data_IF_084430441843
#
_entry.id   IF_084430441843
#
_cell.length_a   1.000
_cell.length_b   1.000
_cell.length_c   1.000
_cell.angle_alpha   90.00
_cell.angle_beta   90.00
_cell.angle_gamma   90.00
#
_symmetry.space_group_name_H-M   'P 1'
#
loop_
_entity.id
_entity.type
_entity.pdbx_description
1 polymer ?
#
# COMPACT_ATOMS: atom_id res chain seq x y z
N UNK A 1 27.36 -20.06 37.44
CA UNK A 1 27.71 -18.81 37.07
C UNK A 1 27.08 -17.82 37.99
N UNK A 2 27.71 -16.35 38.11
CA UNK A 2 27.34 -15.38 38.53
C UNK A 2 27.29 -14.64 37.43
N UNK A 3 26.13 -13.71 37.90
CA UNK A 3 26.19 -12.47 36.41
C UNK A 3 27.64 -11.80 36.07
N UNK A 4 28.22 -11.98 36.95
CA UNK A 4 29.99 -11.25 36.66
C UNK A 4 30.57 -12.29 36.20
N UNK A 5 30.51 -13.46 35.91
CA UNK A 5 31.21 -14.60 35.60
C UNK A 5 30.57 -15.16 33.80
N UNK A 6 28.88 -14.29 33.82
CA UNK A 6 28.75 -14.33 32.49
C UNK A 6 28.74 -13.24 31.71
N UNK A 7 29.32 -11.91 32.38
CA UNK A 7 29.91 -11.09 31.64
C UNK A 7 31.13 -11.35 31.40
N UNK A 8 31.66 -11.78 32.09
CA UNK A 8 33.54 -12.21 31.86
C UNK A 8 33.60 -13.45 30.81
N UNK A 9 32.14 -14.40 30.67
CA UNK A 9 32.41 -14.93 29.59
C UNK A 9 32.07 -14.12 28.39
N UNK A 10 30.79 -13.39 28.62
CA UNK A 10 30.54 -12.60 26.86
C UNK A 10 31.63 -12.03 26.97
N UNK A 11 32.57 -11.25 27.59
CA UNK A 11 33.63 -9.94 26.84
C UNK A 11 34.86 -11.68 26.45
N UNK A 12 34.54 -12.68 27.10
CA UNK A 12 35.86 -13.76 26.22
C UNK A 12 35.39 -14.22 25.08
N UNK A 13 34.01 -14.11 24.84
CA UNK A 13 33.29 -14.55 23.37
C UNK A 13 33.69 -13.71 22.19
N UNK A 14 33.87 -12.35 22.50
CA UNK A 14 33.61 -11.12 21.85
C UNK A 14 34.97 -10.37 21.92
N UNK A 15 35.66 -10.31 21.05
CA UNK A 15 36.60 -9.18 21.38
C UNK A 15 36.87 -8.03 19.88
N UNK A 16 36.62 -6.63 20.87
CA UNK A 16 36.89 -5.35 19.76
C UNK A 16 35.33 -5.62 18.88
N UNK A 17 34.06 -6.16 19.67
CA UNK A 17 33.03 -6.22 19.07
C UNK A 17 32.55 -7.67 17.73
N UNK A 18 33.21 -8.31 17.74
CA UNK A 18 33.37 -9.36 16.93
C UNK A 18 33.52 -11.01 17.40
N UNK A 19 33.15 -11.83 17.12
CA UNK A 19 33.30 -12.86 17.70
C UNK A 19 34.25 -13.85 17.04
N UNK A 20 35.18 -15.29 17.57
CA UNK A 20 35.66 -15.58 16.66
C UNK A 20 35.55 -16.32 15.32
N UNK A 21 36.20 -16.23 14.08
CA UNK A 21 35.57 -16.94 13.00
C UNK A 21 36.81 -18.02 13.01
N UNK A 22 36.40 -18.84 12.83
CA UNK A 22 37.03 -20.29 12.43
C UNK A 22 37.44 -20.38 10.78
N UNK A 23 36.39 -20.00 9.97
CA UNK A 23 36.59 -19.79 8.04
C UNK A 23 37.73 -18.28 7.97
N UNK A 24 38.28 -18.11 8.88
CA UNK A 24 39.47 -16.65 8.60
C UNK A 24 39.66 -16.77 7.18
N UNK A 25 40.18 -17.78 6.48
CA UNK A 25 40.84 -18.15 5.18
C UNK A 25 39.77 -17.33 3.71
N UNK A 26 38.49 -17.59 3.96
CA UNK A 26 37.47 -17.11 2.79
C UNK A 26 37.36 -15.26 3.49
N UNK A 27 37.92 -14.86 4.26
CA UNK A 27 38.02 -13.35 4.67
C UNK A 27 39.28 -12.62 4.35
N UNK A 28 40.53 -13.49 3.76
CA UNK A 28 41.81 -13.01 3.88
C UNK A 28 41.77 -12.88 2.31
N UNK A 29 42.64 -11.87 1.67
CA UNK A 29 43.20 -11.81 0.34
C UNK A 29 43.68 -13.17 -0.42
N UNK A 30 43.55 -14.32 -0.99
CA UNK A 30 44.16 -15.53 -1.52
C UNK A 30 45.66 -15.16 -1.97
N UNK A 31 46.20 -16.08 -1.73
CA UNK A 31 47.09 -16.11 -2.84
C UNK A 31 47.34 -15.41 -4.14
N UNK A 32 48.25 -14.87 -5.09
CA UNK A 32 47.65 -14.39 -6.50
C UNK A 32 47.71 -16.02 -6.90
N UNK A 33 46.27 -16.37 -8.06
CA UNK A 33 46.37 -17.62 -8.33
C UNK A 33 47.20 -17.23 -9.69
N UNK A 34 48.16 -18.21 -10.28
CA UNK A 34 48.52 -18.13 -11.12
C UNK A 34 47.91 -19.33 -12.64
N UNK A 35 48.16 -18.67 -13.36
CA UNK A 35 47.78 -19.72 -14.49
C UNK A 35 48.91 -21.20 -14.75
N UNK A 36 49.12 -21.85 -15.45
CA UNK A 36 49.93 -23.21 -15.47
C UNK A 36 51.03 -22.16 -16.70
N UNK A 37 50.95 -21.42 -17.28
CA UNK A 37 51.55 -20.59 -18.03
C UNK A 37 52.30 -19.61 -16.87
N UNK A 38 52.33 -19.51 -15.58
CA UNK A 38 52.86 -18.28 -14.77
C UNK A 38 51.94 -16.99 -14.75
N UNK A 39 51.41 -16.79 -15.38
CA UNK A 39 50.75 -15.37 -15.81
C UNK A 39 49.78 -15.42 -14.84
N UNK A 40 49.16 -13.94 -14.33
CA UNK A 40 48.26 -14.13 -13.26
C UNK A 40 46.43 -14.20 -13.83
N UNK A 41 46.48 -15.24 -13.39
CA UNK A 41 44.71 -15.75 -13.40
C UNK A 41 43.64 -14.81 -13.74
N UNK A 42 43.23 -14.77 -14.89
CA UNK A 42 41.96 -13.41 -15.50
C UNK A 42 40.90 -13.36 -14.18
N UNK A 43 40.46 -14.54 -13.36
CA UNK A 43 39.73 -14.16 -12.36
C UNK A 43 40.24 -14.85 -10.88
N UNK A 44 40.58 -13.85 -10.13
CA UNK A 44 41.04 -14.23 -8.86
C UNK A 44 39.64 -14.85 -7.71
N UNK A 45 40.31 -15.35 -6.87
CA UNK A 45 39.01 -15.68 -5.69
C UNK A 45 39.10 -14.25 -5.43
N UNK A 46 37.54 -14.08 -5.17
CA UNK A 46 36.47 -13.05 -4.58
C UNK A 46 37.26 -13.41 -2.69
N UNK A 47 37.06 -12.38 -2.28
CA UNK A 47 37.18 -12.45 -0.57
C UNK A 47 36.17 -11.76 -0.15
N UNK A 48 35.60 -11.80 0.81
CA UNK A 48 35.06 -10.74 1.42
C UNK A 48 35.49 -9.81 2.36
N UNK A 49 35.96 -8.29 2.20
CA UNK A 49 36.48 -7.37 2.82
C UNK A 49 35.86 -7.24 4.16
N UNK A 50 36.59 -7.30 5.33
CA UNK A 50 35.85 -6.99 6.72
C UNK A 50 36.44 -5.23 7.35
N UNK A 51 35.83 -5.05 8.10
CA UNK A 51 36.61 -3.59 8.58
C UNK A 51 38.09 -4.20 9.67
N UNK A 52 38.53 -3.15 9.78
CA UNK A 52 39.62 -3.44 11.00
C UNK A 52 39.47 -3.84 11.89
N UNK A 53 38.67 -3.60 12.59
CA UNK A 53 38.28 -3.78 13.92
C UNK A 53 38.13 -5.59 13.95
N UNK A 54 37.49 -6.37 12.83
CA UNK A 54 37.32 -7.54 12.66
C UNK A 54 38.57 -8.20 12.85
N UNK A 55 39.60 -8.36 11.67
CA UNK A 55 40.83 -8.36 12.31
C UNK A 55 42.01 -8.25 13.44
N UNK A 56 41.25 -6.78 14.32
CA UNK A 56 42.00 -6.74 15.32
C UNK A 56 41.31 -7.76 16.37
N UNK A 57 39.79 -8.19 16.35
CA UNK A 57 39.25 -9.24 16.76
C UNK A 57 40.19 -10.36 16.84
N UNK A 58 40.44 -11.03 15.47
CA UNK A 58 40.89 -12.45 14.97
C UNK A 58 42.14 -12.80 15.69
N UNK A 59 42.81 -11.49 15.23
CA UNK A 59 44.38 -11.47 15.90
C UNK A 59 44.23 -11.75 17.46
N UNK A 60 43.59 -10.81 18.58
CA UNK A 60 43.21 -11.10 19.64
C UNK A 60 42.93 -12.48 20.16
N UNK A 61 42.19 -13.11 19.57
CA UNK A 61 41.94 -14.69 19.92
C UNK A 61 42.85 -15.57 19.61
N UNK A 62 43.46 -15.04 18.95
CA UNK A 62 44.63 -16.11 18.22
C UNK A 62 46.34 -15.67 19.35
N UNK A 63 46.05 -14.81 20.26
CA UNK A 63 47.03 -14.17 20.63
C UNK A 63 48.36 -13.45 19.67
N UNK A 64 47.55 -12.90 18.94
CA UNK A 64 48.35 -12.12 18.11
C UNK A 64 48.57 -10.78 18.40
N UNK A 65 49.48 -9.85 17.75
CA UNK A 65 49.47 -8.23 17.47
C UNK A 65 47.97 -7.76 17.58
N UNK A 66 47.54 -7.29 17.84
CA UNK A 66 46.05 -6.37 17.65
C UNK A 66 46.69 -4.78 16.92
N UNK A 67 47.58 -4.34 17.09
CA UNK A 67 48.14 -2.91 16.98
C UNK A 67 48.36 -2.43 15.51
N UNK A 68 48.35 -1.68 14.18
CA UNK A 68 48.98 -1.94 13.22
C UNK A 68 47.64 -1.21 12.08
N UNK A 69 48.00 -1.42 10.98
CA UNK A 69 47.65 -1.33 9.68
C UNK A 69 46.52 -2.43 9.45
N UNK A 70 45.39 -2.20 8.60
CA UNK A 70 44.59 -3.42 8.49
C UNK A 70 45.29 -4.36 7.48
N UNK A 71 46.24 -4.15 6.59
CA UNK A 71 47.03 -4.86 6.00
C UNK A 71 47.94 -5.74 6.88
N UNK A 72 48.52 -5.16 7.61
CA UNK A 72 49.40 -6.28 8.62
C UNK A 72 49.06 -7.20 9.47
N UNK A 73 47.45 -6.60 9.94
CA UNK A 73 46.88 -7.68 10.57
C UNK A 73 46.52 -8.72 10.00
N UNK A 74 46.04 -8.71 8.39
CA UNK A 74 45.79 -9.59 7.44
C UNK A 74 46.97 -10.41 7.24
N UNK A 75 47.95 -9.83 7.16
CA UNK A 75 49.24 -10.61 6.99
C UNK A 75 49.49 -11.68 8.11
N UNK A 76 49.91 -10.83 9.47
CA UNK A 76 50.01 -11.74 10.50
C UNK A 76 48.86 -12.74 10.75
N UNK A 77 47.40 -12.82 10.56
CA UNK A 77 46.63 -13.48 10.32
C UNK A 77 46.33 -14.81 9.05
N UNK A 78 47.35 -14.39 7.89
CA UNK A 78 48.28 -15.45 6.97
C UNK A 78 49.14 -16.73 7.42
N UNK A 79 49.63 -16.16 8.40
CA UNK A 79 50.63 -16.46 8.97
C UNK A 79 50.84 -17.93 10.37
N UNK A 80 49.43 -17.32 10.98
CA UNK A 80 48.55 -18.01 11.63
C UNK A 80 49.10 -19.94 12.35
N UNK A 81 48.93 -19.87 13.30
CA UNK A 81 48.88 -21.55 13.55
C UNK A 81 47.35 -21.95 13.43
N UNK A 82 46.79 -22.58 12.77
CA UNK A 82 45.43 -23.25 12.39
C UNK A 82 44.99 -24.40 13.22
N UNK A 83 46.44 -24.69 14.02
CA UNK A 83 46.01 -26.29 14.59
C UNK A 83 45.15 -25.06 16.66
N UNK A 84 46.01 -24.13 16.44
CA UNK A 84 45.55 -23.41 17.77
C UNK A 84 44.44 -22.98 17.63
N UNK A 85 43.69 -22.57 16.04
CA UNK A 85 42.40 -22.47 15.65
C UNK A 85 41.05 -23.00 16.62
N UNK A 86 41.32 -24.47 16.59
CA UNK A 86 40.80 -25.63 17.05
C UNK A 86 40.39 -25.50 18.44
N UNK A 87 41.52 -25.10 19.34
CA UNK A 87 41.80 -24.94 20.74
C UNK A 87 41.11 -23.99 20.75
N UNK A 88 40.89 -22.86 20.56
CA UNK A 88 40.27 -21.41 20.66
C UNK A 88 38.90 -21.68 20.65
N UNK A 89 38.87 -22.46 19.24
CA UNK A 89 36.77 -22.87 19.04
C UNK A 89 36.73 -23.72 20.10
N UNK A 90 37.43 -24.70 20.63
CA UNK A 90 36.87 -25.58 21.46
C UNK A 90 36.62 -24.88 23.03
N UNK A 91 37.20 -23.74 23.39
CA UNK A 91 36.65 -22.98 24.39
C UNK A 91 36.09 -22.14 24.44
N UNK A 92 35.99 -21.76 22.99
CA UNK A 92 34.12 -20.84 22.96
C UNK A 92 33.27 -21.35 22.78
N UNK A 93 32.81 -22.84 22.46
CA UNK A 93 32.20 -23.97 22.43
C UNK A 93 31.52 -23.91 23.83
N UNK A 94 33.12 -24.11 24.82
CA UNK A 94 32.50 -24.43 26.07
C UNK A 94 31.96 -22.90 26.94
N UNK A 95 32.60 -21.78 26.53
CA UNK A 95 31.87 -20.80 27.14
C UNK A 95 30.57 -20.64 26.75
N UNK A 96 30.37 -20.57 25.47
CA UNK A 96 29.05 -20.62 25.18
C UNK A 96 27.42 -21.51 25.49
N UNK A 97 28.31 -22.64 25.46
CA UNK A 97 27.36 -23.77 26.17
C UNK A 97 27.22 -23.61 28.33
N UNK A 98 28.15 -23.20 28.94
CA UNK A 98 28.15 -22.95 29.84
C UNK A 98 27.17 -21.64 29.55
N UNK A 99 27.21 -20.08 28.90
CA UNK A 99 26.32 -19.53 29.52
C UNK A 99 24.42 -20.04 28.96
N UNK A 100 24.70 -20.60 27.71
CA UNK A 100 23.30 -21.27 27.46
C UNK A 100 22.81 -22.04 28.59
N UNK A 101 23.43 -22.59 29.46
CA UNK A 101 23.10 -23.40 30.53
C UNK A 101 22.31 -22.50 31.80
N UNK A 102 23.26 -21.65 32.10
CA UNK A 102 23.13 -20.30 32.92
C UNK A 102 21.62 -19.71 32.65
N UNK A 103 21.61 -19.69 31.39
CA UNK A 103 20.19 -18.61 30.77
C UNK A 103 18.81 -19.36 30.75
N UNK A 104 19.13 -20.90 30.98
CA UNK A 104 18.12 -21.76 31.25
C UNK A 104 17.57 -21.46 32.45
N UNK A 105 18.93 -21.93 33.20
CA UNK A 105 18.43 -21.63 34.59
C UNK A 105 18.17 -20.29 35.32
N UNK A 106 18.39 -19.58 34.53
CA UNK A 106 17.86 -17.76 35.00
C UNK A 106 16.15 -17.79 34.77
N UNK A 107 15.51 -18.38 32.98
CA UNK A 107 14.62 -18.75 32.80
C UNK A 107 13.75 -19.70 33.59
N UNK A 108 14.35 -20.97 34.10
CA UNK A 108 14.12 -21.45 35.13
C UNK A 108 13.53 -20.78 36.53
N UNK A 109 14.67 -19.77 37.21
CA UNK A 109 13.78 -19.37 38.26
C UNK A 109 13.08 -18.21 38.02
N UNK A 110 13.21 -17.48 37.26
CA UNK A 110 12.23 -16.25 36.74
C UNK A 110 10.66 -17.13 36.83
N UNK A 111 10.33 -18.76 36.02
CA UNK A 111 9.36 -19.26 36.06
C UNK A 111 8.84 -19.17 37.40
N UNK A 112 10.03 -20.26 37.91
CA UNK A 112 9.32 -20.13 39.04
C UNK A 112 9.16 -18.69 39.93
N UNK A 113 9.83 -17.93 40.13
CA UNK A 113 9.41 -16.62 40.77
C UNK A 113 8.33 -16.15 40.40
N UNK A 114 7.98 -15.79 38.86
CA UNK A 114 6.55 -15.76 38.65
C UNK A 114 5.75 -17.08 39.05
N UNK A 115 5.85 -18.02 39.07
CA UNK A 115 4.76 -18.71 39.39
C UNK A 115 4.24 -18.27 41.21
N UNK A 116 5.12 -18.44 41.76
CA UNK A 116 4.76 -17.78 43.10
C UNK A 116 4.13 -16.35 43.09
N UNK A 117 4.44 -15.65 42.84
CA UNK A 117 3.66 -14.36 42.26
C UNK A 117 2.59 -14.26 42.20
N UNK A 118 1.94 -14.72 40.84
CA UNK A 118 0.82 -15.53 40.54
C UNK A 118 -0.02 -16.12 41.83
N UNK A 119 0.43 -17.27 42.32
CA UNK A 119 0.23 -17.74 43.50
C UNK A 119 -0.35 -16.38 44.45
N UNK A 120 0.64 -15.89 45.20
CA UNK A 120 0.42 -14.73 45.98
C UNK A 120 -0.30 -13.89 45.64
N UNK A 121 -0.64 -13.58 44.02
CA UNK A 121 -1.49 -12.57 43.65
C UNK A 121 -3.02 -13.13 43.27
N UNK A 122 -2.99 -14.45 43.47
CA UNK A 122 -4.08 -15.39 43.09
C UNK A 122 -4.84 -15.36 44.67
N UNK A 123 -4.15 -15.37 46.00
CA UNK A 123 -4.37 -15.54 47.03
C UNK A 123 -5.07 -14.49 48.04
N UNK A 124 -4.58 -13.22 47.29
CA UNK A 124 -3.98 -11.77 47.77
C UNK A 124 -5.79 -11.46 48.03
N UNK A 125 -5.95 -10.59 49.32
CA UNK A 125 -7.77 -10.45 49.33
C UNK A 125 -8.06 -9.61 48.33
N UNK A 126 -6.96 -8.18 47.98
CA UNK A 126 -7.86 -7.34 46.91
C UNK A 126 -7.66 -7.72 45.80
N UNK A 127 -7.80 -8.86 45.20
CA UNK A 127 -7.78 -9.69 43.98
C UNK A 127 -9.56 -10.40 43.61
N UNK A 128 -9.99 -9.49 43.16
CA UNK A 128 -11.51 -10.33 43.19
C UNK A 128 -11.94 -11.06 41.47
N UNK A 129 -13.26 -11.78 41.70
CA UNK A 129 -13.06 -12.57 40.79
C UNK A 129 -13.61 -12.75 39.17
N UNK A 130 -13.94 -11.39 39.23
CA UNK A 130 -13.70 -10.48 38.12
C UNK A 130 -12.45 -10.71 37.21
N UNK A 131 -11.14 -10.53 38.27
CA UNK A 131 -9.80 -10.33 38.32
C UNK A 131 -9.24 -11.53 37.74
N UNK A 132 -9.56 -12.77 38.57
CA UNK A 132 -9.20 -14.37 37.97
C UNK A 132 -9.67 -14.54 37.28
N UNK A 133 -11.25 -14.49 36.53
CA UNK A 133 -11.87 -15.30 36.05
C UNK A 133 -11.05 -14.93 34.17
N UNK A 134 -10.48 -14.61 33.99
CA UNK A 134 -9.23 -13.69 32.58
C UNK A 134 -8.40 -14.74 32.59
N UNK A 135 -7.76 -14.74 34.31
CA UNK A 135 -6.11 -15.52 34.60
C UNK A 135 -6.34 -17.29 34.57
N UNK A 136 -7.44 -17.43 34.70
CA UNK A 136 -7.94 -19.14 34.60
C UNK A 136 -9.15 -19.25 34.77
N UNK A 137 -10.00 -19.33 33.87
CA UNK A 137 -11.82 -19.17 34.21
C UNK A 137 -11.90 -20.43 35.25
N UNK A 138 -11.22 -21.73 34.97
CA UNK A 138 -11.61 -23.07 35.71
C UNK A 138 -11.64 -22.72 37.21
N UNK A 139 -9.85 -22.37 37.72
CA UNK A 139 -10.08 -22.27 39.29
C UNK A 139 -10.96 -21.28 39.11
N UNK A 140 -11.13 -19.69 39.14
CA UNK A 140 -11.72 -19.12 39.62
C UNK A 140 -13.37 -19.75 39.80
N UNK A 141 -13.93 -20.55 38.68
CA UNK A 141 -15.22 -20.93 39.07
C UNK A 141 -15.39 -22.02 40.12
N UNK A 142 -14.39 -22.58 40.31
CA UNK A 142 -14.30 -23.80 41.20
C UNK A 142 -14.01 -22.99 42.42
N UNK A 143 -13.37 -22.05 42.84
CA UNK A 143 -13.34 -21.14 43.94
C UNK A 143 -14.80 -20.72 44.37
N UNK A 144 -15.42 -19.98 43.57
CA UNK A 144 -16.93 -19.33 43.33
C UNK A 144 -18.03 -20.44 43.60
N UNK A 145 -17.95 -21.45 42.99
CA UNK A 145 -18.74 -22.56 43.13
C UNK A 145 -18.69 -23.25 44.84
N UNK A 146 -17.36 -23.17 45.05
CA UNK A 146 -17.26 -23.73 46.59
C UNK A 146 -17.89 -22.73 47.69
N UNK A 147 -18.10 -21.60 47.21
CA UNK A 147 -18.83 -20.69 48.51
C UNK A 147 -20.18 -21.18 48.42
N UNK A 148 -20.53 -21.09 49.58
CA UNK A 148 -22.31 -21.26 49.72
C UNK A 148 -23.31 -20.42 49.17
N UNK A 149 -23.14 -19.43 49.53
CA UNK A 149 -24.45 -18.06 48.83
C UNK A 149 -23.57 -17.60 47.23
N UNK A 150 -23.44 -18.42 46.69
CA UNK A 150 -22.44 -17.83 45.17
C UNK A 150 -23.67 -17.51 44.31
N UNK A 151 -23.30 -16.74 43.31
CA UNK A 151 -24.03 -15.80 41.90
C UNK A 151 -24.49 -17.60 41.69
N UNK A 152 -23.59 -18.20 40.86
CA UNK A 152 -23.37 -19.38 40.05
C UNK A 152 -24.13 -19.89 40.10
N UNK A 153 -25.21 -20.27 41.56
CA UNK A 153 -26.67 -21.04 41.85
C UNK A 153 -28.03 -20.30 42.03
N UNK A 154 -27.73 -18.76 42.13
CA UNK A 154 -28.98 -18.14 42.41
C UNK A 154 -29.22 -16.60 41.45
N UNK A 155 -28.09 -16.85 40.15
CA UNK A 155 -27.71 -15.34 39.20
C UNK A 155 -27.08 -16.13 38.12
N UNK A 156 -27.08 -14.56 37.74
CA UNK A 156 -25.75 -14.83 36.19
C UNK A 156 -24.52 -14.05 36.23
N UNK A 157 -23.78 -13.97 35.74
CA UNK A 157 -22.55 -12.88 35.10
C UNK A 157 -22.81 -12.53 33.83
N UNK A 158 -22.62 -11.22 33.69
CA UNK A 158 -22.18 -10.91 32.00
C UNK A 158 -20.73 -10.34 31.77
N UNK A 159 -20.32 -10.72 30.77
CA UNK A 159 -18.88 -10.63 30.54
C UNK A 159 -18.64 -10.32 29.33
N UNK A 160 -18.77 -9.13 29.27
CA UNK A 160 -18.47 -8.08 27.39
C UNK A 160 -16.95 -8.53 27.29
N UNK A 161 -17.35 -8.98 26.06
CA UNK A 161 -16.38 -8.93 24.97
C UNK A 161 -16.13 -7.73 23.85
N UNK A 162 -14.98 -6.88 24.89
CA UNK A 162 -15.00 -5.96 24.32
C UNK A 162 -14.48 -6.18 22.53
N UNK A 163 -14.84 -5.13 21.58
CA UNK A 163 -14.07 -5.30 20.63
C UNK A 163 -13.03 -5.32 20.55
N UNK A 164 -12.28 -5.94 19.19
CA UNK A 164 -11.13 -6.80 18.93
C UNK A 164 -9.62 -5.68 19.63
N UNK A 165 -10.12 -4.45 19.90
CA UNK A 165 -9.19 -3.54 20.82
C UNK A 165 -8.21 -4.29 21.85
N UNK A 166 -6.90 -4.05 21.48
CA UNK A 166 -5.62 -4.31 22.67
C UNK A 166 -5.64 -4.63 23.99
N UNK A 167 -7.05 -4.25 24.59
CA UNK A 167 -7.17 -4.31 25.87
C UNK A 167 -8.53 -5.53 26.43
N UNK A 168 -8.94 -6.39 25.12
CA UNK A 168 -10.43 -7.63 25.34
C UNK A 168 -9.78 -8.65 25.70
N UNK A 169 -10.12 -9.00 26.98
CA UNK A 169 -9.44 -10.09 27.78
C UNK A 169 -10.03 -11.04 27.33
N UNK A 170 -9.52 -12.07 26.39
CA UNK A 170 -10.16 -13.13 26.13
C UNK A 170 -10.32 -13.99 27.28
N UNK A 171 -11.58 -14.45 27.52
CA UNK A 171 -11.83 -16.02 28.58
C UNK A 171 -11.64 -16.85 27.78
N UNK A 172 -10.30 -17.43 27.23
CA UNK A 172 -9.58 -18.43 26.66
C UNK A 172 -10.52 -19.72 27.45
N UNK A 173 -11.41 -20.62 27.15
CA UNK A 173 -11.54 -21.97 28.09
C UNK A 173 -12.51 -21.47 29.12
N UNK A 174 -13.25 -20.24 29.02
CA UNK A 174 -14.70 -19.78 29.55
C UNK A 174 -15.56 -21.08 29.60
N UNK A 175 -15.88 -20.93 28.62
CA UNK A 175 -17.10 -22.42 27.51
C UNK A 175 -16.71 -23.74 28.31
N UNK A 176 -15.52 -24.06 28.23
CA UNK A 176 -15.16 -25.39 28.69
C UNK A 176 -14.97 -25.80 30.31
N UNK A 177 -14.79 -24.61 30.77
CA UNK A 177 -14.73 -24.59 32.07
C UNK A 177 -16.58 -24.65 33.00
N UNK A 178 -17.12 -23.89 32.36
CA UNK A 178 -18.01 -24.01 32.28
C UNK A 178 -19.13 -24.97 32.49
N UNK A 179 -18.85 -25.91 31.18
CA UNK A 179 -19.16 -27.34 30.36
C UNK A 179 -18.52 -28.15 31.42
N UNK A 180 -17.12 -28.05 32.21
CA UNK A 180 -16.58 -29.17 32.79
C UNK A 180 -17.71 -29.41 34.67
N UNK A 181 -17.83 -27.97 34.57
CA UNK A 181 -18.39 -27.90 36.00
C UNK A 181 -20.23 -27.74 36.45
N UNK A 182 -20.32 -28.04 35.10
CA UNK A 182 -21.86 -28.43 34.93
C UNK A 182 -22.52 -26.69 35.37
N UNK A 183 -21.75 -25.40 34.70
CA UNK A 183 -22.66 -24.11 35.07
C UNK A 183 -23.04 -24.08 33.79
N UNK A 184 -24.37 -23.34 34.16
CA UNK A 184 -24.81 -22.89 32.34
C UNK A 184 -24.15 -21.68 31.98
N UNK A 185 -23.57 -21.81 30.46
CA UNK A 185 -22.96 -21.13 29.79
C UNK A 185 -23.60 -20.70 28.40
N UNK A 186 -24.06 -19.27 28.21
CA UNK A 186 -24.03 -18.97 26.60
C UNK A 186 -23.87 -17.89 26.52
N UNK A 187 -23.44 -17.75 24.57
CA UNK A 187 -22.78 -16.28 24.06
C UNK A 187 -24.23 -15.59 23.11
N UNK A 188 -24.07 -14.34 24.19
CA UNK A 188 -25.35 -13.51 23.14
C UNK A 188 -24.05 -12.62 22.47
N UNK A 189 -24.63 -12.55 20.85
CA UNK A 189 -24.34 -11.62 20.09
C UNK A 189 -25.40 -10.04 20.41
N UNK A 190 -24.46 -9.01 20.74
CA UNK A 190 -24.87 -7.44 20.62
C UNK A 190 -25.02 -6.83 19.44
N UNK A 191 -25.73 -5.88 19.59
CA UNK A 191 -25.36 -4.98 18.26
C UNK A 191 -24.15 -4.95 17.24
N UNK A 192 -24.58 -4.76 16.02
CA UNK A 192 -23.43 -5.01 15.05
C UNK A 192 -23.31 -3.11 15.03
N UNK A 193 -22.10 -2.63 15.34
CA UNK A 193 -21.75 -1.36 14.83
C UNK A 193 -22.14 -0.85 13.76
N UNK A 194 -22.68 -0.60 12.89
CA UNK A 194 -22.48 0.09 11.52
C UNK A 194 -21.75 1.50 11.71
N UNK A 195 -20.51 2.09 10.32
CA UNK A 195 -20.63 1.02 9.33
C UNK A 195 -19.58 -0.42 9.14
N UNK A 196 -20.34 -1.20 7.98
CA UNK A 196 -19.20 -2.45 7.45
C UNK A 196 -18.03 -3.08 8.26
N UNK A 197 -18.46 -4.33 8.58
CA UNK A 197 -16.95 -4.78 8.93
C UNK A 197 -16.53 -4.83 10.30
N UNK A 198 -17.51 -3.86 11.74
CA UNK A 198 -17.44 -4.76 12.64
C UNK A 198 -18.03 -6.27 12.92
N UNK A 199 -17.47 -6.84 13.81
CA UNK A 199 -18.42 -8.05 14.06
C UNK A 199 -19.14 -7.64 15.54
N UNK A 200 -19.99 -8.40 15.79
CA UNK A 200 -20.93 -8.17 16.48
C UNK A 200 -20.37 -8.24 17.92
N UNK A 201 -20.82 -7.30 18.81
CA UNK A 201 -20.19 -7.05 20.44
C UNK A 201 -20.81 -8.73 20.90
N UNK A 202 -20.25 -9.43 21.76
CA UNK A 202 -20.41 -10.39 22.70
C UNK A 202 -20.32 -10.84 23.71
N UNK A 203 -21.61 -11.11 24.70
CA UNK A 203 -21.32 -10.89 25.79
C UNK A 203 -21.62 -13.16 26.37
N UNK A 204 -20.65 -13.10 27.02
CA UNK A 204 -20.80 -14.59 27.59
C UNK A 204 -21.06 -14.02 28.66
N UNK A 205 -22.18 -15.11 29.31
CA UNK A 205 -23.24 -15.13 30.37
C UNK A 205 -23.03 -16.79 30.91
N UNK A 206 -22.69 -16.53 31.94
CA UNK A 206 -22.73 -17.85 32.87
C UNK A 206 -23.47 -17.95 34.17
N UNK A 207 -23.74 -18.98 34.55
CA UNK A 207 -24.45 -19.26 35.91
C UNK A 207 -25.13 -20.08 35.71
N UNK A 208 -26.41 -19.50 36.99
CA UNK A 208 -27.62 -20.44 36.98
C UNK A 208 -28.21 -20.49 35.64
N UNK A 209 -28.83 -21.49 35.30
CA UNK A 209 -29.71 -22.24 33.67
C UNK A 209 -31.11 -20.90 33.63
N UNK A 210 -31.48 -20.61 34.63
CA UNK A 210 -32.96 -19.70 34.45
C UNK A 210 -32.16 -18.28 34.19
N UNK A 211 -31.02 -18.27 35.13
CA UNK A 211 -30.90 -16.78 34.91
C UNK A 211 -30.03 -16.62 33.98
N UNK A 212 -29.40 -17.00 33.43
CA UNK A 212 -28.77 -17.34 31.74
C UNK A 212 -29.94 -17.01 30.78
N UNK A 213 -30.52 -17.83 30.63
CA UNK A 213 -31.57 -17.77 29.68
C UNK A 213 -31.92 -16.32 29.71
N UNK A 214 -32.59 -15.82 31.04
CA UNK A 214 -33.41 -14.25 30.65
C UNK A 214 -32.25 -13.22 30.86
N UNK A 215 -31.22 -13.56 30.96
CA UNK A 215 -30.28 -12.42 30.69
C UNK A 215 -29.78 -12.53 29.27
N UNK A 216 -29.98 -13.80 28.46
CA UNK A 216 -29.65 -13.58 27.37
C UNK A 216 -30.72 -13.23 26.19
N UNK A 217 -32.10 -13.37 26.85
CA UNK A 217 -32.93 -12.85 25.76
C UNK A 217 -33.28 -11.24 25.79
N UNK A 218 -33.03 -10.51 27.11
CA UNK A 218 -33.14 -9.41 27.49
C UNK A 218 -32.02 -8.71 26.99
N UNK A 219 -30.64 -9.66 26.32
CA UNK A 219 -29.58 -8.68 26.00
C UNK A 219 -29.59 -9.09 24.50
N UNK A 220 -29.77 -9.61 24.00
CA UNK A 220 -30.42 -9.60 22.13
C UNK A 220 -31.83 -8.68 21.97
N UNK A 221 -32.72 -9.00 22.90
CA UNK A 221 -33.76 -7.79 22.81
C UNK A 221 -33.56 -6.48 22.26
N UNK A 222 -32.17 -5.69 23.98
CA UNK A 222 -31.42 -5.09 23.63
C UNK A 222 -30.79 -4.05 22.16
N UNK A 223 -30.20 -5.59 22.12
CA UNK A 223 -29.60 -5.47 20.65
C UNK A 223 -30.06 -5.14 19.61
N UNK A 224 -31.02 -6.28 19.28
CA UNK A 224 -32.24 -5.73 18.43
C UNK A 224 -32.63 -4.48 17.93
N UNK A 225 -33.25 -3.58 19.54
CA UNK A 225 -33.43 -2.17 19.73
C UNK A 225 -32.64 -1.36 18.87
N UNK A 226 -30.93 -1.48 19.46
CA UNK A 226 -30.20 -0.48 18.98
C UNK A 226 -29.99 -0.70 17.31
N UNK A 227 -30.00 -1.63 17.09
CA UNK A 227 -29.66 -2.13 15.56
C UNK A 227 -30.35 -1.72 14.85
N UNK A 228 -32.41 -1.64 15.44
CA UNK A 228 -33.10 -1.01 14.64
C UNK A 228 -32.95 0.36 14.16
N UNK A 229 -32.54 1.04 15.55
CA UNK A 229 -32.31 2.46 15.66
C UNK A 229 -31.14 3.27 15.26
N UNK A 230 -30.03 2.23 14.55
CA UNK A 230 -29.03 2.64 13.95
C UNK A 230 -29.31 2.38 12.55
N UNK A 231 -29.96 1.31 12.23
CA UNK A 231 -30.29 1.24 10.68
C UNK A 231 -31.05 2.49 10.38
N UNK A 232 -32.43 2.98 11.16
CA UNK A 232 -33.40 3.93 11.19
C UNK A 232 -32.09 5.82 10.84
N UNK A 233 -31.12 5.62 11.37
CA UNK A 233 -30.27 7.07 10.87
C UNK A 233 -29.39 6.86 10.36
N UNK A 234 -29.02 5.59 9.58
CA UNK A 234 -28.42 5.45 8.78
C UNK A 234 -28.91 5.84 7.56
N UNK A 235 -30.17 5.10 7.60
CA UNK A 235 -31.06 5.24 5.92
C UNK A 235 -31.62 6.92 6.17
N UNK A 236 -31.40 7.52 6.85
CA UNK A 236 -32.14 9.02 7.36
C UNK A 236 -30.64 9.49 6.44
N UNK A 237 -29.66 9.48 7.17
CA UNK A 237 -28.22 9.83 6.91
C UNK A 237 -28.08 9.52 5.02
N UNK A 238 -28.20 8.32 4.85
CA UNK A 238 -28.02 7.93 3.11
C UNK A 238 -29.33 9.22 2.77
N UNK A 239 -30.41 9.36 2.91
CA UNK A 239 -31.45 9.94 2.49
C UNK A 239 -31.03 11.11 2.53
N UNK A 240 -30.34 11.98 3.66
CA UNK A 240 -29.90 13.39 3.38
C UNK A 240 -28.93 13.55 2.65
N UNK A 241 -27.79 12.46 2.47
CA UNK A 241 -26.92 12.92 1.47
C UNK A 241 -27.89 12.99 0.09
N UNK A 242 -28.11 12.18 -0.39
CA UNK A 242 -28.98 12.09 -1.27
C UNK A 242 -29.53 13.64 -1.85
N UNK A 243 -30.50 13.83 -0.90
CA UNK A 243 -31.00 15.21 -1.57
C UNK A 243 -30.34 16.33 -1.58
N UNK A 244 -28.74 16.69 -0.37
CA UNK A 244 -27.59 17.35 -0.25
C UNK A 244 -26.89 17.05 -1.43
N UNK A 245 -26.91 15.82 -2.24
CA UNK A 245 -26.21 15.92 -3.93
C UNK A 245 -27.36 16.16 -4.91
N UNK A 246 -28.58 15.79 -4.61
CA UNK A 246 -29.22 16.55 -5.45
C UNK A 246 -29.40 18.23 -5.56
N UNK A 247 -29.33 18.58 -4.44
CA UNK A 247 -28.96 20.21 -4.30
C UNK A 247 -27.80 20.69 -4.86
N UNK A 248 -26.77 20.09 -4.45
CA UNK A 248 -25.90 20.65 -5.03
C UNK A 248 -25.75 20.75 -6.54
N UNK A 249 -26.16 19.66 -7.29
CA UNK A 249 -26.75 19.28 -8.72
C UNK A 249 -27.22 20.40 -9.08
N UNK A 250 -28.35 20.78 -8.66
CA UNK A 250 -29.41 21.94 -8.97
C UNK A 250 -28.87 23.42 -9.01
N UNK A 251 -28.18 23.66 -7.79
CA UNK A 251 -27.61 24.91 -8.02
C UNK A 251 -26.40 25.06 -8.91
N UNK A 252 -25.55 24.40 -9.00
CA UNK A 252 -24.27 24.14 -10.27
C UNK A 252 -25.15 24.25 -11.61
N UNK A 253 -26.76 23.57 -12.05
CA UNK A 253 -27.47 23.72 -13.18
C UNK A 253 -27.85 25.19 -13.66
N UNK A 254 -28.45 25.69 -11.95
CA UNK A 254 -29.05 27.08 -12.05
C UNK A 254 -27.61 28.42 -12.13
N UNK A 255 -26.82 27.81 -11.79
CA UNK A 255 -25.43 28.57 -12.06
C UNK A 255 -24.61 28.60 -13.38
N UNK A 256 -24.56 27.16 -13.74
CA UNK A 256 -24.51 27.21 -15.59
C UNK A 256 -25.37 27.96 -16.66
N UNK A 257 -27.10 28.03 -16.04
CA UNK A 257 -27.91 28.30 -16.66
C UNK A 257 -27.73 29.96 -17.14
N UNK A 258 -26.87 30.52 -15.86
CA UNK A 258 -26.97 32.26 -16.10
C UNK A 258 -25.34 32.81 -17.11
N UNK A 259 -24.26 31.46 -17.23
CA UNK A 259 -23.41 31.86 -17.85
C UNK A 259 -23.90 32.20 -19.18
N UNK A 260 -23.52 33.25 -20.00
CA UNK A 260 -23.56 33.68 -21.41
C UNK A 260 -22.87 32.71 -22.46
N UNK A 261 -22.41 31.48 -21.96
CA UNK A 261 -21.79 30.88 -23.25
C UNK A 261 -21.49 29.18 -21.92
N UNK A 262 -21.39 28.18 -22.47
CA UNK A 262 -20.88 27.05 -21.25
C UNK A 262 -19.75 26.58 -20.94
N UNK A 263 -19.34 26.56 -19.83
CA UNK A 263 -17.92 26.50 -19.13
C UNK A 263 -18.17 24.87 -18.61
N UNK A 264 -17.35 24.23 -19.71
CA UNK A 264 -16.76 22.37 -19.51
C UNK A 264 -16.04 22.58 -18.21
N UNK A 265 -14.74 23.57 -17.95
CA UNK A 265 -14.27 23.18 -17.38
C UNK A 265 -14.67 22.65 -15.81
N UNK A 266 -13.70 21.77 -15.23
CA UNK A 266 -14.58 21.78 -13.51
C UNK A 266 -14.13 19.90 -13.37
N UNK A 267 -14.75 19.43 -11.87
CA UNK A 267 -14.64 18.19 -11.84
C UNK A 267 -15.92 17.68 -12.23
N UNK A 268 -15.92 16.65 -12.30
CA UNK A 268 -17.20 15.60 -13.56
C UNK A 268 -16.62 14.16 -12.45
N UNK A 269 -18.17 13.52 -12.40
CA UNK A 269 -18.22 12.27 -11.83
C UNK A 269 -18.86 11.81 -13.00
N UNK A 270 -17.99 10.32 -13.51
CA UNK A 270 -18.32 9.55 -14.66
C UNK A 270 -18.91 8.42 -14.12
N UNK A 271 -20.20 8.03 -15.04
CA UNK A 271 -20.71 6.73 -14.60
C UNK A 271 -20.80 6.07 -15.55
N UNK A 272 -19.99 4.72 -15.69
CA UNK A 272 -19.69 3.40 -16.83
C UNK A 272 -19.88 2.32 -16.20
N UNK A 273 -20.81 1.36 -15.81
CA UNK A 273 -21.21 0.38 -15.47
C UNK A 273 -20.05 -0.83 -15.00
N UNK A 274 -19.78 -1.03 -16.56
CA UNK A 274 -18.42 -1.72 -17.03
C UNK A 274 -16.75 -1.63 -16.27
N UNK A 275 -17.10 -0.21 -16.44
CA UNK A 275 -15.66 0.52 -15.62
C UNK A 275 -16.14 0.21 -14.17
N UNK A 276 -16.69 0.47 -13.54
CA UNK A 276 -17.04 0.69 -12.32
C UNK A 276 -16.83 -0.72 -11.74
N UNK A 277 -17.17 -1.87 -12.69
CA UNK A 277 -17.56 -3.16 -11.89
C UNK A 277 -16.13 -4.03 -12.38
N UNK A 278 -15.20 -3.59 -13.09
CA UNK A 278 -14.20 -4.21 -13.68
C UNK A 278 -13.09 -4.85 -12.50
N UNK A 279 -12.42 -4.19 -11.77
CA UNK A 279 -11.84 -3.93 -10.79
C UNK A 279 -12.17 -4.91 -9.43
N UNK A 280 -13.66 -4.43 -9.25
CA UNK A 280 -13.78 -4.70 -7.95
C UNK A 280 -14.89 -5.57 -7.51
N UNK A 281 -14.15 -6.71 -6.95
CA UNK A 281 -15.59 -8.16 -6.36
C UNK A 281 -16.83 -7.43 -5.82
N UNK A 282 -17.08 -6.39 -5.31
CA UNK A 282 -18.04 -5.62 -4.45
C UNK A 282 -18.69 -4.55 -4.44
N UNK A 283 -17.65 -3.77 -4.70
CA UNK A 283 -18.02 -2.23 -4.55
C UNK A 283 -17.91 -1.46 -5.90
N UNK A 284 -18.76 -0.86 -7.15
CA UNK A 284 -18.61 -0.41 -7.57
C UNK A 284 -17.45 1.13 -7.42
N UNK A 285 -16.40 1.20 -8.17
CA UNK A 285 -15.84 2.12 -8.06
C UNK A 285 -16.22 3.81 -8.54
N UNK A 286 -15.71 4.91 -7.59
CA UNK A 286 -16.05 6.11 -8.19
C UNK A 286 -15.20 6.72 -9.99
N UNK A 287 -15.91 6.35 -11.11
CA UNK A 287 -14.99 7.31 -11.75
C UNK A 287 -15.40 8.87 -11.45
N UNK A 288 -14.21 9.54 -12.04
CA UNK A 288 -13.74 10.50 -11.90
C UNK A 288 -13.23 11.33 -12.94
N UNK A 289 -13.17 12.42 -13.38
CA UNK A 289 -12.72 13.30 -14.74
C UNK A 289 -12.49 15.18 -14.08
N UNK A 290 -11.78 15.39 -14.48
CA UNK A 290 -10.95 16.72 -14.21
C UNK A 290 -10.75 17.88 -15.75
N UNK A 291 -11.79 18.29 -15.91
CA UNK A 291 -11.75 19.48 -17.03
C UNK A 291 -10.71 20.50 -16.93
N UNK A 292 -10.01 20.97 -17.68
CA UNK A 292 -9.44 22.45 -17.60
C UNK A 292 -8.96 23.15 -18.94
N UNK A 293 -8.97 24.49 -19.55
CA UNK A 293 -8.83 24.82 -20.67
C UNK A 293 -7.53 24.87 -20.67
N UNK A 294 -6.47 24.80 -21.86
CA UNK A 294 -4.95 25.26 -22.30
C UNK A 294 -4.89 25.40 -23.50
N UNK A 295 -3.98 25.91 -23.68
CA UNK A 295 -3.75 26.80 -24.80
C UNK A 295 -2.17 26.12 -25.82
N UNK A 296 -1.53 24.52 -24.85
CA UNK A 296 -0.13 24.19 -25.51
C UNK A 296 -0.41 23.42 -26.58
N UNK A 297 -1.22 23.17 -27.19
CA UNK A 297 -1.30 21.71 -28.03
C UNK A 297 -1.97 22.53 -29.60
N UNK A 298 -1.61 22.00 -30.78
CA UNK A 298 -2.28 22.69 -32.03
C UNK A 298 -3.54 21.97 -32.02
N UNK A 299 -4.69 22.30 -32.75
CA UNK A 299 -5.56 21.33 -33.16
C UNK A 299 -5.40 20.46 -34.40
N UNK A 300 -4.20 20.66 -34.96
CA UNK A 300 -3.40 19.51 -36.10
C UNK A 300 -2.97 18.53 -35.23
N UNK A 301 -1.98 19.21 -34.30
CA UNK A 301 -1.50 17.95 -33.07
C UNK A 301 -2.45 16.34 -33.18
N UNK A 302 -3.93 17.12 -33.04
CA UNK A 302 -4.71 16.14 -32.56
C UNK A 302 -5.13 15.19 -33.69
N UNK A 303 -5.04 15.64 -34.94
CA UNK A 303 -4.85 15.14 -36.56
C UNK A 303 -3.88 14.44 -37.04
N UNK A 304 -2.44 14.95 -36.81
CA UNK A 304 -1.56 14.53 -37.77
C UNK A 304 -1.07 13.27 -37.33
N UNK A 305 -0.81 12.41 -35.95
CA UNK A 305 -0.49 11.42 -35.79
C UNK A 305 -0.68 10.16 -36.45
N UNK A 306 -1.63 10.38 -37.36
CA UNK A 306 -2.37 9.39 -38.61
C UNK A 306 -1.04 9.46 -39.59
N UNK A 307 -0.24 10.32 -39.76
CA UNK A 307 1.03 9.88 -40.89
C UNK A 307 1.97 9.56 -40.12
N UNK A 308 2.37 8.58 -39.10
CA UNK A 308 3.85 8.27 -38.41
C UNK A 308 4.44 7.85 -40.15
N UNK A 309 5.18 9.14 -40.43
CA UNK A 309 6.33 8.54 -41.26
C UNK A 309 7.04 7.14 -40.92
N UNK A 310 6.74 6.31 -42.22
CA UNK A 310 7.53 5.32 -42.37
C UNK A 310 8.96 5.64 -42.26
N UNK A 311 9.84 5.84 -41.27
CA UNK A 311 10.67 6.26 -40.83
C UNK A 311 11.75 4.54 -41.00
N UNK A 312 11.71 3.86 -42.05
CA UNK A 312 12.25 2.66 -41.79
C UNK A 312 13.97 3.08 -41.60
N UNK A 313 14.16 2.32 -40.51
CA UNK A 313 15.09 2.36 -39.63
C UNK A 313 16.17 1.21 -40.62
N UNK A 314 16.88 2.22 -41.42
CA UNK A 314 17.93 1.71 -42.46
C UNK A 314 18.91 1.96 -41.20
N UNK A 315 19.82 0.09 -41.23
CA UNK A 315 20.64 -0.24 -40.59
C UNK A 315 22.65 0.69 -40.65
N UNK A 316 23.20 1.46 -39.31
CA UNK A 316 24.39 1.43 -39.25
C UNK A 316 25.14 2.40 -40.25
N UNK A 317 25.11 3.47 -40.39
CA UNK A 317 26.11 4.17 -41.39
C UNK A 317 26.77 4.80 -40.10
N UNK A 318 28.31 3.93 -40.59
CA UNK A 318 29.25 4.76 -39.58
C UNK A 318 29.47 6.08 -39.61
N UNK A 319 30.41 7.10 -38.80
CA UNK A 319 30.96 8.61 -38.84
C UNK A 319 30.90 9.18 -39.93
N UNK A 320 30.32 10.22 -40.16
CA UNK A 320 31.24 11.80 -40.92
C UNK A 320 30.68 12.86 -40.61
N UNK A 321 31.29 13.22 -40.46
CA UNK A 321 31.63 14.90 -39.51
C UNK A 321 31.29 16.12 -40.35
N UNK A 322 30.62 17.32 -40.05
CA UNK A 322 30.47 18.39 -40.18
C UNK A 322 29.11 18.50 -41.34
N UNK A 323 27.69 19.15 -40.83
CA UNK A 323 27.28 20.30 -41.27
C UNK A 323 26.74 21.15 -40.31
N UNK A 324 26.82 22.23 -40.30
CA UNK A 324 26.46 23.61 -39.80
C UNK A 324 25.26 23.78 -40.65
N UNK A 325 24.27 23.61 -40.62
CA UNK A 325 23.24 23.89 -41.08
C UNK A 325 22.07 24.69 -40.70
N UNK A 326 21.50 25.82 -40.50
CA UNK A 326 20.80 26.40 -40.03
C UNK A 326 19.29 26.43 -40.69
N UNK A 327 18.72 25.28 -40.28
CA UNK A 327 17.43 25.38 -40.99
C UNK A 327 16.69 25.45 -39.63
N UNK A 328 16.38 26.76 -39.95
CA UNK A 328 15.20 27.77 -39.25
C UNK A 328 14.00 27.80 -40.23
N UNK A 329 13.87 26.56 -40.17
CA UNK A 329 11.79 26.83 -41.08
C UNK A 329 11.23 27.13 -40.07
N UNK A 330 10.18 28.41 -40.17
CA UNK A 330 9.41 28.74 -39.54
C UNK A 330 8.50 28.37 -39.69
N UNK A 331 8.17 27.02 -39.07
CA UNK A 331 6.27 26.61 -39.09
C UNK A 331 5.69 27.93 -38.98
N UNK A 332 4.99 28.19 -39.75
CA UNK A 332 3.83 29.34 -40.00
C UNK A 332 2.56 28.90 -39.32
N UNK A 333 2.88 28.93 -38.08
CA UNK A 333 1.44 28.81 -37.20
C UNK A 333 0.88 30.06 -37.91
N UNK A 334 -0.39 29.61 -38.59
CA UNK A 334 -1.59 30.31 -39.13
C UNK A 334 -2.19 30.59 -38.11
N UNK A 335 -1.97 32.11 -37.94
CA UNK A 335 -3.40 32.74 -36.56
C UNK A 335 -4.30 32.38 -36.67
N UNK A 336 -4.72 31.88 -37.28
CA UNK A 336 -6.18 31.25 -36.69
C UNK A 336 -6.49 30.42 -36.21
N UNK A 337 -6.05 29.88 -35.64
CA UNK A 337 -5.91 28.20 -34.71
C UNK A 337 -6.06 28.57 -33.01
N UNK A 338 -5.87 30.56 -33.01
CA UNK A 338 -5.71 30.85 -31.65
C UNK A 338 -7.22 30.98 -31.05
N UNK A 339 -8.36 30.58 -32.15
CA UNK A 339 -9.26 31.13 -31.61
C UNK A 339 -10.34 30.36 -31.02
N UNK A 340 -9.97 28.76 -31.31
CA UNK A 340 -11.01 27.72 -30.71
C UNK A 340 -10.50 27.62 -29.17
N UNK A 341 -11.22 27.31 -28.29
CA UNK A 341 -11.36 26.37 -27.13
C UNK A 341 -10.77 25.11 -27.26
N UNK A 342 -9.74 24.69 -26.20
CA UNK A 342 -9.16 23.25 -26.26
C UNK A 342 -8.91 23.43 -24.80
N UNK A 343 -9.31 22.02 -24.74
CA UNK A 343 -9.88 21.59 -23.16
C UNK A 343 -8.76 20.31 -23.29
N UNK A 344 -8.27 19.70 -21.92
CA UNK A 344 -7.70 18.65 -21.42
C UNK A 344 -8.55 17.95 -20.54
N UNK A 345 -8.39 17.01 -20.03
CA UNK A 345 -9.55 16.32 -18.94
C UNK A 345 -7.95 15.43 -18.39
N UNK A 346 -7.68 15.37 -16.82
CA UNK A 346 -7.71 13.96 -16.17
C UNK A 346 -8.41 13.34 -15.55
N UNK A 347 -8.57 11.85 -16.02
CA UNK A 347 -9.38 11.25 -15.77
C UNK A 347 -9.21 9.75 -14.73
N UNK A 348 -9.78 9.32 -13.67
CA UNK A 348 -9.82 7.85 -13.13
C UNK A 348 -10.67 7.14 -13.33
N UNK A 349 -11.05 6.23 -14.39
CA UNK A 349 -12.15 5.41 -14.98
C UNK A 349 -11.68 3.78 -13.85
N UNK A 350 -11.05 4.21 -12.84
CA UNK A 350 -10.59 2.80 -11.42
C UNK A 350 -9.47 1.32 -12.26
N UNK A 351 -9.61 1.32 -13.60
CA UNK A 351 -8.70 0.72 -14.17
C UNK A 351 -7.86 1.05 -14.62
N UNK A 352 -7.99 2.50 -14.94
CA UNK A 352 -7.30 3.30 -15.83
C UNK A 352 -7.38 4.74 -15.77
N UNK A 353 -6.11 5.39 -15.36
CA UNK A 353 -5.97 6.67 -15.05
C UNK A 353 -5.17 7.40 -15.99
N UNK A 354 -5.52 8.62 -16.71
CA UNK A 354 -4.36 9.18 -17.66
C UNK A 354 -5.21 10.80 -18.17
N UNK A 355 -4.69 11.05 -18.97
CA UNK A 355 -5.29 12.40 -19.67
C UNK A 355 -5.70 12.54 -20.76
N UNK A 356 -6.45 13.25 -20.88
CA UNK A 356 -7.59 13.54 -22.59
C UNK A 356 -7.67 14.83 -23.22
N UNK A 357 -6.97 14.92 -24.32
CA UNK A 357 -7.14 16.21 -25.35
C UNK A 357 -8.22 16.33 -26.13
N UNK A 358 -9.05 17.28 -25.34
CA UNK A 358 -10.46 17.38 -25.96
C UNK A 358 -10.67 19.06 -27.15
N UNK A 359 -10.94 18.55 -27.76
CA UNK A 359 -11.02 19.51 -29.55
C UNK A 359 -12.08 19.57 -30.07
N UNK A 360 -12.75 20.81 -30.66
CA UNK A 360 -13.75 20.94 -31.33
C UNK A 360 -13.62 19.95 -32.78
N UNK A 361 -14.83 19.29 -33.44
CA UNK A 361 -14.91 18.34 -34.81
C UNK A 361 -14.46 18.93 -35.74
N UNK A 362 -14.10 18.12 -36.65
CA UNK A 362 -13.46 18.83 -37.95
C UNK A 362 -14.87 20.04 -38.22
N UNK A 363 -15.83 19.54 -38.30
CA UNK A 363 -17.06 20.17 -38.48
C UNK A 363 -17.22 21.31 -37.94
N UNK A 364 -16.71 21.62 -36.60
CA UNK A 364 -16.50 22.55 -35.90
C UNK A 364 -15.67 23.11 -36.59
N UNK A 365 -14.31 22.97 -36.83
CA UNK A 365 -13.49 23.50 -36.93
C UNK A 365 -13.52 24.25 -38.17
N UNK A 366 -14.11 23.74 -39.02
CA UNK A 366 -14.29 24.12 -40.73
C UNK A 366 -15.34 25.49 -40.56
N UNK A 367 -16.11 25.25 -39.57
CA UNK A 367 -17.09 26.73 -39.24
C UNK A 367 -16.54 27.55 -38.70
N UNK A 368 -15.87 27.12 -37.77
CA UNK A 368 -15.12 28.32 -37.41
C UNK A 368 -14.11 29.28 -38.57
N UNK A 369 -13.45 28.56 -39.21
CA UNK A 369 -12.56 28.71 -40.17
C UNK A 369 -13.36 29.69 -41.23
N UNK A 370 -14.45 29.82 -41.65
CA UNK A 370 -15.81 30.20 -42.22
C UNK A 370 -16.08 31.53 -41.18
N UNK A 371 -15.61 32.20 -40.45
CA UNK A 371 -16.28 32.96 -39.50
C UNK A 371 -17.46 33.03 -38.72
N UNK A 372 -17.91 31.46 -38.59
CA UNK A 372 -19.09 31.25 -38.09
C UNK A 372 -18.86 30.77 -36.34
N UNK A 373 -19.57 31.18 -35.69
CA UNK A 373 -19.44 31.44 -34.21
C UNK A 373 -19.10 29.62 -33.82
N UNK A 374 -17.98 29.62 -33.17
CA UNK A 374 -17.42 28.38 -32.30
C UNK A 374 -18.18 28.28 -31.08
N UNK A 375 -19.06 29.25 -30.57
CA UNK A 375 -19.49 29.17 -29.12
C UNK A 375 -19.86 27.56 -28.69
N UNK A 376 -19.70 27.27 -27.65
CA UNK A 376 -19.57 26.13 -27.23
C UNK A 376 -21.26 25.80 -27.28
N UNK A 377 -22.09 26.64 -26.71
CA UNK A 377 -23.69 26.46 -26.81
C UNK A 377 -24.46 25.91 -27.89
N UNK A 378 -23.55 26.39 -29.55
CA UNK A 378 -24.30 25.94 -30.92
C UNK A 378 -23.46 24.44 -31.08
N UNK A 379 -22.12 24.34 -30.60
CA UNK A 379 -22.15 23.30 -31.22
C UNK A 379 -21.12 21.79 -29.97
N UNK A 380 -21.64 21.58 -29.26
CA UNK A 380 -21.67 20.87 -27.86
C UNK A 380 -20.74 19.40 -27.99
N UNK A 381 -20.44 18.76 -29.33
CA UNK A 381 -19.81 18.03 -29.84
C UNK A 381 -18.36 18.12 -29.84
N UNK A 382 -17.29 17.15 -29.59
CA UNK A 382 -16.06 17.50 -28.99
C UNK A 382 -15.64 15.77 -29.80
N UNK A 383 -14.25 16.12 -30.30
CA UNK A 383 -13.53 14.71 -30.32
C UNK A 383 -12.40 14.94 -29.43
N UNK A 384 -11.97 13.71 -29.02
CA UNK A 384 -11.20 13.39 -27.92
C UNK A 384 -10.06 12.22 -28.11
N UNK A 385 -9.00 12.33 -27.76
CA UNK A 385 -7.43 11.39 -27.81
C UNK A 385 -7.58 11.66 -26.16
N UNK A 386 -7.04 10.36 -25.91
CA UNK A 386 -6.81 9.79 -24.52
C UNK A 386 -5.22 8.99 -24.66
N UNK A 387 -4.05 9.72 -23.26
CA UNK A 387 -3.01 8.59 -22.76
C UNK A 387 -3.49 8.03 -21.76
N UNK A 388 -2.86 7.16 -21.78
CA UNK A 388 -3.65 6.13 -19.99
C UNK A 388 -2.42 5.33 -19.58
N UNK A 389 -2.41 5.15 -18.74
CA UNK A 389 -1.78 3.88 -17.65
C UNK A 389 -3.12 3.22 -17.20
N UNK A 390 -2.35 1.42 -17.30
CA UNK A 390 -3.38 0.90 -16.20
C UNK A 390 -3.44 0.43 -15.06
N UNK A 391 -3.78 -0.28 -14.41
CA UNK A 391 -4.16 -0.47 -12.69
C UNK A 391 -2.71 -1.13 -12.45
N UNK A 392 -1.69 -1.71 -13.34
CA UNK A 392 -0.48 -2.42 -12.97
C UNK A 392 0.78 -1.25 -13.35
N UNK A 393 -0.10 -0.12 -13.62
CA UNK A 393 1.38 1.12 -13.74
C UNK A 393 1.76 1.15 -15.04
N UNK A 394 1.28 -0.15 -15.96
CA UNK A 394 1.91 0.31 -17.02
C UNK A 394 1.11 1.72 -17.97
N UNK A 395 2.11 2.05 -18.70
CA UNK A 395 1.59 3.41 -19.76
C UNK A 395 1.27 2.17 -21.34
N UNK A 396 -0.24 2.92 -21.83
CA UNK A 396 -0.49 2.17 -22.79
C UNK A 396 -0.11 2.37 -24.44
N UNK A 397 0.89 2.16 -24.94
CA UNK A 397 1.61 2.81 -25.85
C UNK A 397 0.42 2.86 -27.01
N UNK A 398 -0.52 1.57 -27.18
CA UNK A 398 -1.66 1.59 -28.04
C UNK A 398 -2.34 2.69 -28.28
N UNK A 399 -2.84 3.18 -27.01
CA UNK A 399 -3.71 4.56 -26.79
C UNK A 399 -3.31 5.62 -27.60
N UNK A 400 -2.21 5.76 -28.02
CA UNK A 400 -1.87 6.75 -29.30
C UNK A 400 -2.80 6.47 -30.88
N UNK A 401 -2.67 5.38 -30.95
CA UNK A 401 -3.15 4.73 -32.06
C UNK A 401 -4.88 4.34 -32.41
N UNK A 402 -5.20 4.79 -31.61
CA UNK A 402 -6.68 4.84 -31.26
C UNK A 402 -7.48 6.20 -31.67
N UNK A 403 -8.21 5.60 -33.02
CA UNK A 403 -9.16 7.04 -33.37
C UNK A 403 -9.84 7.80 -32.34
N UNK A 404 -9.83 9.39 -33.05
CA UNK A 404 -10.61 10.01 -31.85
C UNK A 404 -12.29 10.13 -31.86
N UNK A 405 -11.95 9.78 -29.95
CA UNK A 405 -14.02 9.30 -30.27
C UNK A 405 -14.56 10.68 -29.75
N UNK A 406 -15.87 10.30 -29.89
CA UNK A 406 -16.74 11.43 -29.92
C UNK A 406 -17.28 11.65 -28.50
N UNK A 407 -17.12 12.83 -27.73
CA UNK A 407 -18.01 13.02 -26.50
C UNK A 407 -18.98 14.71 -26.67
N UNK A 408 -19.84 14.22 -26.32
CA UNK A 408 -21.20 15.34 -26.01
C UNK A 408 -21.19 16.22 -25.32
N UNK A 409 -21.34 17.41 -24.69
CA UNK A 409 -21.67 18.36 -23.63
C UNK A 409 -23.54 18.29 -24.01
N UNK A 410 -24.04 18.30 -22.58
CA UNK A 410 -25.86 19.05 -22.78
C UNK A 410 -25.72 19.78 -21.60
N UNK A 411 -27.41 20.19 -21.18
CA UNK A 411 -27.47 20.73 -20.24
C UNK A 411 -26.87 21.57 -19.30
N UNK A 412 -26.22 22.94 -20.80
CA UNK A 412 -25.85 24.28 -20.10
C UNK A 412 -24.11 23.52 -19.72
N UNK A 413 -23.81 22.36 -20.33
CA UNK A 413 -22.30 22.02 -20.05
C UNK A 413 -22.26 21.26 -18.52
N UNK A 414 -23.21 21.06 -18.19
CA UNK A 414 -23.68 20.37 -16.60
C UNK A 414 -23.75 19.03 -17.15
N UNK A 415 -23.84 18.18 -18.29
CA UNK A 415 -23.82 16.58 -18.66
C UNK A 415 -22.93 16.87 -19.25
N UNK A 416 -22.52 15.09 -19.39
CA UNK A 416 -21.38 14.96 -20.97
C UNK A 416 -22.23 13.12 -21.39
N UNK A 417 -21.72 12.98 -22.24
CA UNK A 417 -22.08 11.80 -22.85
C UNK A 417 -21.18 10.97 -23.80
N UNK A 418 -20.43 10.29 -23.90
CA UNK A 418 -19.32 9.71 -24.54
C UNK A 418 -19.29 8.17 -24.87
N UNK A 419 -18.05 7.87 -25.48
CA UNK A 419 -17.79 6.27 -25.79
C UNK A 419 -16.32 6.26 -25.52
N UNK A 420 -15.83 5.98 -24.86
CA UNK A 420 -14.56 5.27 -24.35
C UNK A 420 -13.85 4.00 -24.58
N UNK A 421 -12.90 3.97 -25.71
CA UNK A 421 -12.04 2.65 -25.88
C UNK A 421 -11.07 2.17 -24.54
N UNK A 422 -11.52 1.41 -24.53
CA UNK A 422 -10.56 0.13 -23.23
C UNK A 422 -10.07 -0.85 -23.67
N UNK A 423 -8.47 -1.16 -24.05
CA UNK A 423 -7.87 -2.36 -24.38
C UNK A 423 -8.35 -3.81 -23.70
N UNK A 424 -8.53 -3.48 -22.28
CA UNK A 424 -9.11 -5.02 -21.82
C UNK A 424 -10.50 -5.12 -21.51
N UNK A 425 -11.21 -4.45 -22.17
CA UNK A 425 -12.75 -4.36 -22.32
C UNK A 425 -13.22 -4.75 -24.15
N UNK A 426 -13.60 -5.90 -24.39
CA UNK A 426 -13.45 -5.75 -26.01
C UNK A 426 -15.22 -5.31 -26.34
N UNK A 427 -14.68 -3.78 -27.02
CA UNK A 427 -15.86 -2.76 -27.34
C UNK A 427 -15.59 -1.55 -26.77
N UNK A 428 -16.34 -0.46 -27.43
CA UNK A 428 -16.76 0.92 -27.04
C UNK A 428 -17.56 1.03 -26.18
N UNK A 429 -16.94 1.38 -24.56
CA UNK A 429 -17.68 1.54 -23.60
C UNK A 429 -18.59 2.67 -23.52
N UNK A 430 -19.89 2.76 -23.66
CA UNK A 430 -20.36 4.26 -23.31
C UNK A 430 -20.07 4.58 -21.59
N UNK A 431 -19.90 6.18 -21.54
CA UNK A 431 -20.55 7.01 -20.30
C UNK A 431 -20.80 7.82 -20.34
N UNK A 432 -21.90 8.26 -19.46
CA UNK A 432 -22.00 9.30 -19.05
C UNK A 432 -21.26 10.14 -18.08
N UNK A 433 -21.54 11.50 -17.63
CA UNK A 433 -20.98 12.15 -16.78
C UNK A 433 -21.65 13.49 -16.43
N UNK A 434 -21.93 13.65 -15.46
CA UNK A 434 -22.47 14.89 -14.85
C UNK A 434 -21.60 15.85 -13.95
N UNK A 435 -21.17 17.04 -13.61
CA UNK A 435 -20.45 18.25 -13.68
C UNK A 435 -20.84 18.40 -11.91
N UNK A 436 -19.24 17.91 -11.16
CA UNK A 436 -20.13 17.98 -9.28
C UNK A 436 -19.22 19.27 -9.21
N UNK A 437 -18.55 20.56 -9.58
CA UNK A 437 -17.97 21.83 -9.62
C UNK A 437 -17.30 22.33 -10.76
N UNK A 438 -17.46 23.66 -11.06
CA UNK A 438 -17.23 24.48 -11.42
C UNK A 438 -15.58 24.76 -12.03
N UNK A 439 -15.11 24.52 -12.80
CA UNK A 439 -13.41 24.97 -12.76
C UNK A 439 -13.17 26.39 -12.51
N UNK A 440 -12.36 26.59 -12.14
CA UNK A 440 -11.43 28.00 -12.18
C UNK A 440 -10.55 28.27 -13.04
N UNK A 441 -10.31 27.60 -14.41
CA UNK A 441 -10.02 28.14 -15.68
C UNK A 441 -9.04 27.71 -16.25
N UNK A 442 -7.95 28.47 -16.90
CA UNK A 442 -6.57 28.09 -16.99
C UNK A 442 -5.70 27.41 -17.18
N UNK A 443 -5.32 26.17 -17.43
CA UNK A 443 -4.09 25.35 -16.87
C UNK A 443 -2.91 25.79 -17.92
N UNK A 444 -1.82 26.30 -17.35
CA UNK A 444 -0.69 26.57 -17.95
C UNK A 444 0.03 25.55 -18.86
N UNK A 445 -0.15 24.56 -18.63
CA UNK A 445 0.19 23.35 -19.77
C UNK A 445 -0.42 22.05 -19.75
N UNK A 446 -0.20 20.99 -20.66
CA UNK A 446 -0.55 20.00 -20.26
C UNK A 446 0.55 18.95 -21.44
N UNK A 447 1.13 19.30 -21.64
CA UNK A 447 2.25 18.57 -22.70
C UNK A 447 2.95 18.03 -21.84
N UNK A 448 3.59 18.20 -20.92
CA UNK A 448 4.52 17.17 -19.42
C UNK A 448 3.76 16.27 -19.23
N UNK A 449 2.47 16.19 -18.85
CA UNK A 449 1.46 15.42 -18.84
C UNK A 449 1.60 14.18 -19.97
N UNK A 450 0.89 14.88 -20.57
CA UNK A 450 0.97 14.15 -22.28
C UNK A 450 2.15 13.36 -22.61
N UNK A 451 3.07 13.93 -22.50
CA UNK A 451 4.84 13.59 -22.98
C UNK A 451 4.98 12.64 -21.60
N UNK A 452 4.84 12.30 -20.50
CA UNK A 452 4.97 11.05 -19.47
C UNK A 452 4.11 10.39 -19.46
N UNK A 453 3.12 10.08 -20.61
CA UNK A 453 2.57 9.17 -20.88
C UNK A 453 2.78 8.56 -22.26
N UNK A 454 3.63 8.54 -22.92
CA UNK A 454 4.09 8.70 -24.65
C UNK A 454 4.95 7.52 -24.64
N UNK A 455 4.81 6.76 -25.46
CA UNK A 455 6.07 5.68 -25.61
C UNK A 455 7.43 5.69 -25.41
N UNK A 456 8.05 7.15 -25.82
CA UNK A 456 9.46 7.41 -24.80
C UNK A 456 9.49 7.06 -23.14
N UNK A 457 8.32 7.86 -22.57
CA UNK A 457 8.23 7.63 -21.59
C UNK A 457 8.03 5.97 -20.90
N UNK A 458 7.46 5.51 -21.66
CA UNK A 458 7.41 4.02 -21.69
C UNK A 458 8.68 3.40 -21.82
N UNK A 459 9.37 3.79 -22.80
CA UNK A 459 11.05 3.43 -23.14
C UNK A 459 11.30 3.48 -21.66
N UNK A 460 11.68 4.85 -21.54
CA UNK A 460 12.49 4.99 -20.32
C UNK A 460 11.98 4.83 -19.22
N UNK A 461 10.53 4.34 -18.82
CA UNK A 461 10.25 3.19 -17.43
C UNK A 461 10.65 1.81 -17.67
N UNK A 462 10.59 1.50 -18.47
CA UNK A 462 10.93 -0.25 -19.21
C UNK A 462 12.33 -0.30 -18.54
N UNK A 463 13.35 0.74 -19.16
CA UNK A 463 14.56 0.18 -19.20
C UNK A 463 15.14 0.43 -17.36
N UNK A 464 14.46 1.54 -16.85
CA UNK A 464 14.96 1.69 -15.41
C UNK A 464 14.53 0.70 -15.14
N UNK A 465 13.39 -0.03 -14.84
CA UNK A 465 12.83 -1.28 -14.53
C UNK A 465 13.15 -2.49 -14.37
N UNK A 466 14.32 -2.95 -15.74
CA UNK A 466 14.26 -3.72 -16.08
C UNK A 466 16.31 -3.96 -16.62
N UNK A 467 16.65 -2.51 -17.07
CA UNK A 467 17.87 -2.65 -17.79
C UNK A 467 18.83 -2.05 -16.52
N UNK A 468 19.14 -2.28 -14.97
CA UNK A 468 20.30 -2.06 -14.03
C UNK A 468 21.01 -3.09 -14.17
N UNK A 469 20.59 -4.13 -14.60
CA UNK A 469 20.93 -5.67 -14.11
C UNK A 469 21.51 -6.63 -14.72
N UNK A 470 22.09 -6.70 -15.86
CA UNK A 470 22.58 -7.78 -16.98
C UNK A 470 23.41 -6.78 -17.76
N UNK A 471 24.86 -6.22 -17.73
CA UNK A 471 25.59 -5.86 -18.81
C UNK A 471 26.94 -6.19 -17.96
#
# INVERSE_FOLDING_TARGET
MTPEDYERAQRKLTRYGHYFDMNLNSKLPADIVKTKAGKIAKRQPKYDERRKDYYQSQCSFRGLKTTGSKEELMNLLKSRDIRKDLAVQAEQDDIDKAMREFEREQKRVAREQRHVRDEAWWHAATTTFEQKLPKNPRRALEEEAAKPDTFLKTSCQKVDRGHYGTNSVRYYGLDRACFELGIAYEVAAGPVDLPEGAMPRRCEIFGELGAVRREVEAFVKEANQIAAAQWKTWEAQQKAKKVAEEAKRQALYDEAKSTADWDLTGEWVVQCQELATYSSKSTPEKLSMEIFLVDDFSLNAVAADEKESEYEYDGYGEEADNSEGDDNVPEAETATDSSLSRFCARFHFGVFEGIMRICPTAATRARAASGISSSIKYNPTYEYRTRMRGADGQILIEADRYPARGMKFSDHGTKLEGDFDCPYMKGLLHFTGFKVKHGHGRQGSSASEWTALSEEAWNRAHYTRWGRGWW
#
